data_IF_495688256515
#
_entry.id   IF_495688256515
#
_cell.length_a   1.000
_cell.length_b   1.000
_cell.length_c   1.000
_cell.angle_alpha   90.00
_cell.angle_beta   90.00
_cell.angle_gamma   90.00
#
_symmetry.space_group_name_H-M   'P 1'
#
loop_
_entity.id
_entity.type
_entity.pdbx_description
1 polymer ?
#
# COMPACT_ATOMS: atom_id res chain seq x y z
N UNK A 1 -8.82 -10.83 1.92
CA UNK A 1 -7.33 -10.42 1.97
C UNK A 1 -6.09 -11.89 2.19
N UNK A 2 -5.16 -11.89 1.60
CA UNK A 2 -4.18 -13.33 1.93
C UNK A 2 -3.88 -12.89 3.79
N UNK A 3 -3.65 -13.99 4.14
CA UNK A 3 -3.37 -14.74 5.36
C UNK A 3 -1.90 -13.81 6.03
N UNK A 4 -1.45 -13.67 5.10
CA UNK A 4 -0.46 -12.73 5.83
C UNK A 4 -0.78 -11.32 5.49
N UNK A 5 -1.33 -10.79 5.03
CA UNK A 5 -1.83 -9.07 4.67
C UNK A 5 -2.94 -9.44 5.91
N UNK A 6 -3.53 -9.90 6.27
CA UNK A 6 -4.29 -10.23 7.70
C UNK A 6 -3.39 -9.76 9.08
N UNK A 7 -2.63 -11.13 8.76
CA UNK A 7 -1.36 -10.61 10.72
C UNK A 7 -0.59 -8.74 10.42
N UNK A 8 -0.48 -8.29 9.36
CA UNK A 8 -0.44 -6.96 9.34
C UNK A 8 -1.52 -6.38 9.52
N UNK A 9 -2.87 -6.38 9.34
CA UNK A 9 -3.69 -5.85 9.69
C UNK A 9 -4.14 -5.93 11.30
N UNK A 10 -3.76 -6.90 11.87
CA UNK A 10 -3.74 -7.11 12.94
C UNK A 10 -3.04 -6.56 14.03
N UNK A 11 -1.50 -6.38 13.51
CA UNK A 11 -0.60 -5.28 13.73
C UNK A 11 -1.13 -4.15 14.33
N UNK A 12 -1.56 -3.92 12.49
CA UNK A 12 -1.92 -1.88 12.72
C UNK A 12 -3.17 -1.80 14.12
N UNK A 13 -4.00 -2.26 13.89
CA UNK A 13 -5.14 -2.34 14.84
C UNK A 13 -5.04 -1.97 16.33
N UNK A 14 -3.86 -3.08 16.79
CA UNK A 14 -3.24 -2.85 17.92
C UNK A 14 -2.60 -1.10 18.38
N UNK A 15 -2.33 -0.90 17.01
CA UNK A 15 -2.32 0.95 17.11
C UNK A 15 -3.19 1.62 17.06
N UNK A 16 -4.64 1.38 16.86
CA UNK A 16 -5.56 2.02 16.08
C UNK A 16 -6.89 1.94 17.02
N UNK A 17 -6.25 1.55 18.46
CA UNK A 17 -7.49 0.87 19.11
C UNK A 17 -9.05 1.46 19.12
N UNK A 18 -9.10 2.70 19.01
CA UNK A 18 -10.47 3.50 19.20
C UNK A 18 -10.75 3.38 17.86
N UNK A 19 -10.04 3.22 16.66
CA UNK A 19 -11.15 3.39 15.54
C UNK A 19 -10.21 2.21 14.48
N UNK A 20 -10.30 1.09 14.98
CA UNK A 20 -9.68 -0.05 14.53
C UNK A 20 -10.14 0.11 12.53
N UNK A 21 -9.19 -0.53 11.61
CA UNK A 21 -9.14 -0.39 10.26
C UNK A 21 -10.01 -1.85 10.33
N UNK A 22 -10.98 -1.63 9.07
CA UNK A 22 -12.20 -3.02 8.50
C UNK A 22 -11.31 -3.13 7.24
N UNK A 23 -11.25 -4.65 7.31
CA UNK A 23 -11.07 -5.28 6.14
C UNK A 23 -12.14 -4.90 4.91
N UNK A 24 -12.04 -4.41 4.25
CA UNK A 24 -12.50 -4.17 2.65
C UNK A 24 -12.94 -5.53 2.35
N UNK A 25 -14.68 -5.68 1.97
CA UNK A 25 -15.40 -6.49 1.72
C UNK A 25 -16.17 -6.26 0.01
N UNK A 26 -15.28 -5.13 -0.64
CA UNK A 26 -15.89 -4.86 -2.22
C UNK A 26 -14.62 -5.38 -2.92
N UNK A 27 -15.41 -6.23 -3.83
CA UNK A 27 -13.94 -6.87 -4.52
C UNK A 27 -13.45 -5.97 -5.37
N UNK A 28 -14.39 -5.01 -6.06
CA UNK A 28 -13.32 -3.80 -6.60
C UNK A 28 -12.60 -2.73 -6.51
N UNK A 29 -12.66 -3.01 -4.86
CA UNK A 29 -11.83 -2.29 -4.04
C UNK A 29 -10.38 -2.25 -4.50
N UNK A 30 -9.31 -1.31 -4.71
CA UNK A 30 -8.26 -1.27 -4.82
C UNK A 30 -7.52 -1.48 -3.41
N UNK A 31 -7.98 -1.61 -2.35
CA UNK A 31 -7.35 -0.91 -0.97
C UNK A 31 -7.52 -2.57 -0.23
N UNK A 32 -6.92 -2.71 0.91
CA UNK A 32 -7.53 -3.69 1.39
C UNK A 32 -8.04 -3.56 3.11
N UNK A 33 -7.60 -2.63 3.55
CA UNK A 33 -8.63 -2.35 5.03
C UNK A 33 -8.51 -0.65 4.70
N UNK A 34 -9.97 -0.13 5.44
CA UNK A 34 -10.23 0.95 5.98
C UNK A 34 -10.70 1.58 7.09
N UNK A 35 -10.93 2.60 7.83
CA UNK A 35 -11.53 3.21 8.70
C UNK A 35 -11.78 4.41 8.46
N UNK A 36 -12.03 5.43 9.40
CA UNK A 36 -12.74 6.93 9.36
C UNK A 36 -11.85 7.78 8.61
N UNK A 37 -10.35 7.87 8.17
CA UNK A 37 -9.59 8.91 8.84
C UNK A 37 -8.50 7.94 7.45
N UNK A 38 -8.48 6.76 7.03
CA UNK A 38 -7.55 5.59 6.58
C UNK A 38 -8.21 4.88 5.45
N UNK A 39 -7.67 4.70 4.04
CA UNK A 39 -7.48 3.78 3.43
C UNK A 39 -6.14 3.26 3.30
N UNK A 40 -5.93 2.01 3.48
CA UNK A 40 -4.83 0.89 4.00
C UNK A 40 -4.48 0.28 2.43
N UNK A 41 -3.71 0.16 1.89
CA UNK A 41 -2.96 -0.89 0.69
C UNK A 41 -1.86 -1.56 1.66
N UNK A 42 -1.98 -2.77 1.65
CA UNK A 42 -1.08 -3.74 2.27
C UNK A 42 -0.16 -4.56 1.60
N UNK A 43 1.21 -4.67 1.83
CA UNK A 43 2.11 -5.29 0.91
C UNK A 43 3.00 -6.00 1.79
N UNK A 44 3.29 -7.25 1.66
CA UNK A 44 4.00 -8.23 2.87
C UNK A 44 5.49 -8.96 1.86
N UNK A 45 6.48 -8.08 1.78
CA UNK A 45 7.68 -8.93 1.24
C UNK A 45 8.24 -10.02 1.61
N UNK A 46 8.76 -10.68 1.53
CA UNK A 46 10.29 -11.38 1.95
C UNK A 46 11.51 -11.34 2.79
N UNK A 47 11.81 -9.75 1.51
CA UNK A 47 13.27 -9.64 1.90
C UNK A 47 13.04 -8.18 2.20
N UNK A 48 14.22 -7.27 3.05
CA UNK A 48 14.25 -6.03 2.95
C UNK A 48 14.83 -5.55 1.62
N UNK A 49 14.00 -4.41 1.30
CA UNK A 49 14.68 -3.64 0.24
C UNK A 49 15.00 -1.72 0.35
N UNK A 50 15.58 -1.75 -0.25
CA UNK A 50 15.89 0.12 0.15
C UNK A 50 14.65 0.88 -0.29
N UNK A 51 14.26 0.56 -1.39
CA UNK A 51 12.70 1.22 -1.69
C UNK A 51 11.62 -0.09 -2.05
N UNK A 52 10.49 0.63 -1.87
CA UNK A 52 9.39 -0.05 -2.31
C UNK A 52 8.58 0.44 -3.56
N UNK A 53 7.61 -0.72 -4.04
CA UNK A 53 7.18 -0.30 -5.70
C UNK A 53 5.56 -0.18 -5.17
N UNK A 54 4.83 0.94 -5.46
CA UNK A 54 3.75 1.38 -5.93
C UNK A 54 3.45 1.21 -7.51
N UNK A 55 2.31 0.94 -7.89
CA UNK A 55 1.63 0.69 -9.23
C UNK A 55 0.66 1.56 -8.97
N UNK A 56 1.08 2.48 -10.33
CA UNK A 56 0.12 3.47 -10.90
C UNK A 56 -1.34 3.83 -10.84
N UNK A 57 -1.85 2.42 -11.28
CA UNK A 57 -3.43 2.28 -11.34
C UNK A 57 -3.82 2.29 -9.66
N UNK A 58 -3.31 1.55 -9.04
CA UNK A 58 -3.61 2.11 -7.71
C UNK A 58 -3.32 3.30 -6.99
N UNK A 59 -2.51 3.82 -7.02
CA UNK A 59 -1.94 5.03 -6.64
C UNK A 59 -2.87 5.79 -6.83
N UNK A 60 -3.06 5.87 -8.17
CA UNK A 60 -4.13 7.15 -8.33
C UNK A 60 -5.60 6.73 -8.06
N UNK A 61 -6.32 5.42 -8.29
CA UNK A 61 -7.92 5.12 -8.18
C UNK A 61 -7.56 5.13 -6.40
N UNK A 62 -6.78 4.94 -5.18
CA UNK A 62 -6.84 5.35 -4.21
C UNK A 62 -6.76 6.65 -3.31
N UNK A 63 -5.74 7.43 -4.34
CA UNK A 63 -5.62 8.76 -4.13
C UNK A 63 -6.76 9.61 -4.28
N UNK A 64 -7.58 9.05 -5.28
CA UNK A 64 -9.06 9.60 -5.51
C UNK A 64 -10.31 9.40 -4.55
N UNK A 65 -10.25 7.63 -4.42
CA UNK A 65 -11.12 7.47 -3.26
C UNK A 65 -11.06 8.22 -1.99
N UNK A 66 -10.09 8.31 -1.53
CA UNK A 66 -9.11 9.11 0.15
C UNK A 66 -10.20 10.49 -0.61
N UNK A 67 -9.52 11.22 -1.41
CA UNK A 67 -9.82 12.96 -1.61
C UNK A 67 -11.07 12.44 -1.25
N UNK A 68 -12.16 11.88 -2.16
CA UNK A 68 -13.70 11.75 -2.34
C UNK A 68 -14.03 11.43 -1.26
N UNK A 69 -13.61 10.92 -0.33
CA UNK A 69 -14.30 10.23 1.08
C UNK A 69 -13.56 11.32 2.49
N UNK A 70 -12.50 12.35 1.86
CA UNK A 70 -12.17 13.14 3.47
C UNK A 70 -11.06 11.91 4.30
N UNK A 71 -10.18 11.21 3.14
CA UNK A 71 -9.14 10.22 3.86
C UNK A 71 -7.79 10.45 3.80
N UNK A 72 -7.10 9.53 3.90
CA UNK A 72 -5.69 9.70 3.85
C UNK A 72 -5.41 8.21 2.65
N UNK A 73 -4.92 8.10 2.15
CA UNK A 73 -4.14 6.93 1.28
C UNK A 73 -3.31 6.06 1.82
N UNK A 74 -3.13 5.49 2.43
CA UNK A 74 -1.84 5.14 3.68
C UNK A 74 -1.31 3.72 2.82
N UNK A 75 0.17 3.34 2.41
CA UNK A 75 0.41 2.24 2.40
C UNK A 75 1.58 1.83 3.06
N UNK A 76 0.92 0.46 3.38
CA UNK A 76 1.71 -0.12 4.77
C UNK A 76 2.34 -1.37 3.81
N UNK A 77 4.09 -1.41 4.23
CA UNK A 77 4.54 -2.29 3.33
C UNK A 77 5.48 -2.70 4.99
N UNK A 78 5.16 -4.62 4.87
CA UNK A 78 6.29 -5.34 5.83
C UNK A 78 6.98 -5.64 5.14
N UNK A 79 8.23 -5.67 5.74
CA UNK A 79 9.50 -6.40 5.24
C UNK A 79 10.62 -6.82 6.72
N UNK A 80 10.82 -7.82 6.19
CA UNK A 80 11.22 -8.95 7.54
C UNK A 80 9.76 -8.32 8.49
N UNK A 81 10.48 -8.03 9.85
CA UNK A 81 9.50 -7.74 10.93
C UNK A 81 9.05 -6.57 11.09
N UNK A 82 9.73 -5.65 10.56
CA UNK A 82 9.00 -4.02 10.56
C UNK A 82 7.92 -3.91 9.12
N UNK A 83 6.93 -3.08 9.87
CA UNK A 83 6.07 -2.50 8.99
C UNK A 83 6.17 -1.29 8.37
N UNK A 84 6.56 -0.76 7.44
CA UNK A 84 6.71 0.71 7.02
C UNK A 84 5.16 1.53 6.44
N UNK A 85 5.27 2.34 7.09
CA UNK A 85 4.08 2.95 7.19
C UNK A 85 4.25 4.70 5.89
N UNK A 86 4.04 4.72 4.74
CA UNK A 86 4.05 5.58 4.10
C UNK A 86 2.30 6.18 3.56
N UNK A 87 2.30 7.62 3.90
CA UNK A 87 1.21 8.29 3.77
C UNK A 87 1.30 8.58 2.69
N UNK A 88 0.74 8.28 1.47
CA UNK A 88 0.79 8.81 -0.06
C UNK A 88 0.20 9.88 0.10
N UNK A 89 -1.03 9.96 0.39
CA UNK A 89 -1.72 11.77 0.54
C UNK A 89 -1.03 12.64 0.43
N UNK A 90 -0.07 12.59 1.82
CA UNK A 90 0.81 13.43 2.36
C UNK A 90 2.02 13.93 1.31
N UNK A 91 3.11 12.70 1.01
CA UNK A 91 4.13 12.41 0.20
C UNK A 91 3.33 13.19 -1.26
N UNK A 92 2.37 12.97 -1.96
CA UNK A 92 2.04 13.43 -3.28
C UNK A 92 1.73 15.38 -3.18
N UNK A 93 1.19 15.47 -1.76
CA UNK A 93 1.06 17.22 -1.43
C UNK A 93 2.22 17.94 -1.29
N UNK A 94 3.47 17.33 -0.88
CA UNK A 94 4.80 17.45 -0.99
C UNK A 94 5.95 17.25 -2.39
N UNK A 95 5.02 16.79 -3.42
CA UNK A 95 5.56 16.12 -4.51
C UNK A 95 6.83 15.92 -4.43
N UNK A 96 6.79 14.95 -3.55
CA UNK A 96 7.68 13.24 -3.43
C UNK A 96 8.19 13.00 -4.98
N UNK A 97 9.36 12.84 -5.39
CA UNK A 97 9.58 11.90 -6.46
C UNK A 97 9.36 10.37 -6.71
N UNK A 98 8.50 10.15 -7.64
CA UNK A 98 8.54 8.41 -7.35
C UNK A 98 9.13 7.88 -8.59
N UNK A 99 9.74 8.97 -9.70
CA UNK A 99 10.35 7.86 -10.20
C UNK A 99 9.67 7.04 -11.30
N UNK A 100 8.42 7.75 -11.41
CA UNK A 100 7.52 6.57 -12.08
C UNK A 100 8.33 6.36 -13.81
N UNK A 101 8.07 4.78 -13.82
CA UNK A 101 8.63 4.24 -15.08
C UNK A 101 7.83 2.78 -15.73
N UNK A 102 7.71 2.07 -16.69
CA UNK A 102 7.40 1.34 -17.35
C UNK A 102 8.22 0.44 -16.96
N UNK A 103 7.41 -1.31 -16.71
CA UNK A 103 8.23 -1.83 -16.28
C UNK A 103 7.72 -3.41 -16.38
N UNK A 104 7.96 -4.73 -17.06
CA UNK A 104 7.42 -5.61 -17.46
C UNK A 104 7.13 -6.15 -15.65
N UNK A 105 5.80 -6.36 -15.44
CA UNK A 105 5.78 -7.37 -14.09
C UNK A 105 4.79 -7.82 -14.69
N UNK A 106 4.78 -9.25 -13.53
CA UNK A 106 3.72 -10.23 -13.99
C UNK A 106 2.15 -9.76 -13.66
N UNK A 107 1.49 -10.36 -14.63
CA UNK A 107 -0.14 -9.42 -14.45
C UNK A 107 -0.84 -10.15 -12.97
N UNK A 108 -0.64 -11.11 -12.17
CA UNK A 108 -0.99 -11.35 -11.10
C UNK A 108 0.16 -11.51 -9.74
N UNK A 109 -0.25 -11.40 -9.20
CA UNK A 109 1.25 -11.73 -7.76
C UNK A 109 1.35 -13.48 -7.39
N UNK A 110 0.06 -14.06 -8.53
CA UNK A 110 -0.35 -15.53 -8.41
C UNK A 110 1.17 -16.32 -8.76
N UNK A 111 1.75 -17.62 -8.09
CA UNK A 111 2.49 -18.09 -8.39
C UNK A 111 2.36 -18.76 -9.41
N UNK A 112 1.45 -19.48 -9.80
CA UNK A 112 1.67 -19.86 -11.21
C UNK A 112 1.58 -19.06 -12.60
N UNK A 113 1.40 -17.45 -12.15
CA UNK A 113 1.66 -16.56 -13.48
C UNK A 113 2.83 -16.31 -14.35
N UNK A 114 2.56 -16.93 -15.45
CA UNK A 114 4.00 -16.97 -16.26
C UNK A 114 3.55 -15.68 -17.53
N UNK A 115 2.98 -14.96 -17.05
CA UNK A 115 2.26 -13.89 -18.29
C UNK A 115 2.59 -12.89 -17.33
N UNK A 116 3.57 -11.93 -18.54
CA UNK A 116 3.92 -10.52 -17.56
C UNK A 116 3.53 -9.18 -18.56
N UNK A 117 3.11 -8.46 -17.83
CA UNK A 117 2.51 -6.89 -18.54
C UNK A 117 3.40 -5.61 -18.47
N UNK A 118 3.36 -5.04 -19.08
CA UNK A 118 3.86 -3.38 -18.67
C UNK A 118 3.26 -2.73 -17.69
N UNK A 119 3.79 -2.02 -16.61
CA UNK A 119 3.01 -1.46 -15.97
C UNK A 119 3.55 -0.22 -15.76
N UNK A 120 3.21 0.67 -15.00
CA UNK A 120 3.64 1.83 -14.65
C UNK A 120 3.50 2.08 -12.94
N UNK A 121 5.07 1.97 -12.58
CA UNK A 121 5.44 2.03 -11.24
C UNK A 121 5.95 2.88 -10.63
N UNK A 122 6.06 3.63 -9.62
CA UNK A 122 6.67 4.69 -8.80
C UNK A 122 7.96 4.17 -7.75
N UNK A 123 8.51 4.63 -7.05
CA UNK A 123 9.34 3.92 -5.91
C UNK A 123 9.69 4.70 -5.21
N UNK A 124 9.15 4.28 -3.79
CA UNK A 124 9.50 5.18 -2.69
C UNK A 124 10.23 4.27 -1.98
N UNK A 125 11.47 5.65 -1.15
CA UNK A 125 12.65 5.07 0.08
C UNK A 125 12.08 4.59 1.22
N UNK A 126 12.32 3.71 1.67
CA UNK A 126 12.07 3.24 2.92
C UNK A 126 12.13 4.30 3.88
N UNK A 127 13.55 4.99 3.87
CA UNK A 127 13.81 5.82 4.88
C UNK A 127 12.71 7.05 5.10
N UNK A 128 12.38 7.50 3.76
CA UNK A 128 10.57 8.17 3.84
C UNK A 128 9.68 7.78 4.08
N UNK A 129 9.17 6.55 4.99
CA UNK A 129 8.68 6.36 5.73
C UNK A 129 7.74 6.96 7.16
N UNK A 130 6.73 7.62 6.70
CA UNK A 130 6.09 8.45 7.83
C UNK A 130 6.50 7.71 9.27
N UNK A 131 6.20 6.21 9.25
CA UNK A 131 5.91 5.51 10.81
C UNK A 131 6.74 4.35 10.60
N UNK A 132 7.01 3.61 11.47
CA UNK A 132 7.82 2.45 11.28
C UNK A 132 7.13 1.78 12.93
N UNK A 133 6.51 0.43 12.41
CA UNK A 133 5.93 -0.56 13.51
C UNK A 133 6.60 -1.56 13.64
#
# INVERSE_FOLDING_TARGET
>A
MKSKERIILQRLNRAFLTNPLIESNYEYNRFDAENKNYIVEIKSRNNKYDQTIIEFDKFSYNLLYAKENNKFFVYAVKMNDKIYIFNITKLKEFNYNFNWEWREMPKYTEFNNTKNIRKLVGYINIEDATKVY
#
